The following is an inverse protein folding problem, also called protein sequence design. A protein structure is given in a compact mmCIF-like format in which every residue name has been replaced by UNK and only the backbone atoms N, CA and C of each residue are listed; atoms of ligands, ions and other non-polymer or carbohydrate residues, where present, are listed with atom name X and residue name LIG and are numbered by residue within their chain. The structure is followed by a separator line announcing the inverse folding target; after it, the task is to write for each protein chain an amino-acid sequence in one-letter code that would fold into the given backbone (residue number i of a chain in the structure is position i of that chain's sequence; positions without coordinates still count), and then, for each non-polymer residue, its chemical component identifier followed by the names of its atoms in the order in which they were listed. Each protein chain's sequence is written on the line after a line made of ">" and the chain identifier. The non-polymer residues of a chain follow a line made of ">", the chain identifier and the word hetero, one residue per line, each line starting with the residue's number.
data_IF_778344231622
#
_entry.id   IF_778344231622
#
_cell.length_a   1.000
_cell.length_b   1.000
_cell.length_c   1.000
_cell.angle_alpha   90.00
_cell.angle_beta   90.00
_cell.angle_gamma   90.00
#
_symmetry.space_group_name_H-M   'P 1'
#
loop_
_entity.id
_entity.type
_entity.pdbx_description
1 polymer ?
#
# COMPACT_ATOMS: atom_id res chain seq x y z
N UNK A 1 9.23 -14.42 18.44
CA UNK A 1 9.01 -13.01 17.77
C UNK A 1 8.76 -13.89 16.61
N UNK A 2 7.35 -14.16 16.50
CA UNK A 2 6.97 -14.91 14.86
C UNK A 2 6.55 -14.32 14.14
N UNK A 3 7.76 -13.71 13.40
CA UNK A 3 7.72 -13.28 11.47
C UNK A 3 6.92 -14.56 11.03
N UNK A 4 6.37 -14.02 10.07
CA UNK A 4 6.06 -15.14 8.95
C UNK A 4 7.02 -15.77 8.22
N UNK A 5 6.68 -16.93 8.52
CA UNK A 5 7.89 -17.69 7.63
C UNK A 5 8.18 -17.42 6.28
N UNK A 6 6.95 -17.49 5.70
CA UNK A 6 7.00 -17.00 3.88
C UNK A 6 7.94 -15.81 3.98
N UNK A 7 7.90 -14.69 4.68
CA UNK A 7 8.06 -13.56 4.30
C UNK A 7 9.73 -13.85 4.97
N UNK A 8 10.57 -14.16 5.69
CA UNK A 8 11.47 -14.92 6.00
C UNK A 8 12.11 -15.67 4.98
N UNK A 9 11.64 -16.67 4.33
CA UNK A 9 11.66 -17.43 3.45
C UNK A 9 12.04 -16.43 1.82
N UNK A 10 11.33 -15.35 1.87
CA UNK A 10 11.64 -14.56 0.07
C UNK A 10 12.59 -13.54 0.92
N UNK A 11 13.02 -13.54 2.14
CA UNK A 11 13.89 -12.78 2.28
C UNK A 11 15.57 -13.13 2.25
N UNK A 12 15.41 -14.71 2.65
CA UNK A 12 16.25 -15.65 2.25
C UNK A 12 16.43 -15.78 0.53
N UNK A 13 15.12 -16.03 -0.34
CA UNK A 13 15.52 -16.04 -1.42
C UNK A 13 16.37 -14.72 -2.23
N UNK A 14 15.56 -13.27 -1.97
CA UNK A 14 16.45 -12.18 -2.06
C UNK A 14 17.69 -11.97 -1.78
N UNK A 15 18.71 -12.33 -0.74
CA UNK A 15 19.44 -12.37 -0.54
C UNK A 15 20.27 -13.29 -1.27
N UNK A 16 20.24 -14.79 -1.69
CA UNK A 16 20.56 -15.56 -1.89
C UNK A 16 21.14 -14.63 -3.54
N UNK A 17 20.01 -14.64 -4.42
CA UNK A 17 19.69 -13.45 -5.44
C UNK A 17 20.84 -12.84 -5.32
N UNK A 18 20.96 -11.92 -4.56
CA UNK A 18 21.53 -10.69 -4.33
C UNK A 18 22.93 -11.40 -4.15
N UNK A 19 23.52 -12.13 -3.76
CA UNK A 19 24.82 -12.35 -3.70
C UNK A 19 25.24 -13.08 -5.03
N UNK A 20 24.25 -13.52 -5.80
CA UNK A 20 24.55 -14.66 -7.23
C UNK A 20 24.28 -13.48 -8.05
N UNK A 21 24.00 -12.24 -8.11
CA UNK A 21 23.70 -11.48 -9.27
C UNK A 21 24.97 -10.20 -8.45
N UNK A 22 25.28 -10.44 -7.84
CA UNK A 22 26.41 -9.27 -7.46
C UNK A 22 27.89 -9.84 -8.46
N UNK A 23 28.18 -10.99 -8.16
CA UNK A 23 29.16 -11.48 -8.94
C UNK A 23 29.10 -11.95 -10.40
N UNK A 24 28.13 -11.72 -11.08
CA UNK A 24 27.24 -11.41 -12.30
C UNK A 24 27.07 -10.34 -13.27
N UNK A 25 26.91 -9.46 -12.30
CA UNK A 25 26.60 -7.93 -13.22
C UNK A 25 27.36 -6.85 -12.66
N UNK A 26 27.23 -6.22 -13.59
CA UNK A 26 27.58 -4.94 -13.66
C UNK A 26 27.00 -3.74 -12.53
N UNK A 27 27.64 -3.04 -11.37
CA UNK A 27 26.50 -2.67 -10.22
C UNK A 27 25.44 -1.83 -10.73
N UNK A 28 25.48 -1.27 -12.26
CA UNK A 28 24.25 0.09 -12.50
C UNK A 28 23.01 -0.99 -13.20
N UNK A 29 23.17 -2.02 -13.30
CA UNK A 29 22.24 -3.55 -14.02
C UNK A 29 21.55 -3.47 -12.41
N UNK A 30 22.79 -3.99 -11.91
CA UNK A 30 22.13 -4.76 -10.23
C UNK A 30 21.22 -3.58 -9.54
N UNK A 31 21.94 -2.46 -9.68
CA UNK A 31 21.25 -1.29 -8.92
C UNK A 31 19.16 -0.96 -9.44
N UNK A 32 19.23 -1.03 -11.37
CA UNK A 32 18.18 -1.19 -11.39
C UNK A 32 17.17 -1.96 -11.38
N UNK A 33 17.64 -3.13 -10.87
CA UNK A 33 16.88 -4.30 -10.93
C UNK A 33 16.35 -4.43 -9.36
N UNK A 34 17.22 -4.28 -8.73
CA UNK A 34 17.14 -4.25 -7.68
C UNK A 34 16.08 -3.15 -6.62
N UNK A 35 16.75 -1.96 -7.17
CA UNK A 35 15.60 -0.58 -6.99
C UNK A 35 14.17 -0.65 -7.49
N UNK A 36 13.90 -1.84 -8.56
CA UNK A 36 12.17 -1.77 -9.32
C UNK A 36 12.02 -3.04 -7.62
N UNK A 37 12.49 -3.60 -7.17
CA UNK A 37 11.81 -4.92 -6.46
C UNK A 37 11.24 -4.15 -5.20
N UNK A 38 11.11 -3.19 -4.71
CA UNK A 38 10.49 -2.51 -3.89
C UNK A 38 9.37 -2.00 -4.47
N UNK A 39 9.04 -1.75 -5.52
CA UNK A 39 7.61 -0.71 -6.19
C UNK A 39 7.32 -2.22 -6.59
N UNK A 40 7.90 -3.46 -7.00
CA UNK A 40 7.27 -4.57 -7.75
C UNK A 40 6.48 -5.05 -6.04
N UNK A 41 7.14 -5.53 -4.85
CA UNK A 41 6.52 -6.08 -3.74
C UNK A 41 5.29 -4.81 -3.57
N UNK A 42 5.79 -3.91 -2.82
CA UNK A 42 4.60 -2.73 -2.26
C UNK A 42 2.82 -2.91 -3.33
N UNK A 43 2.74 -3.44 -4.64
CA UNK A 43 2.09 -3.48 -6.02
C UNK A 43 1.25 -4.85 -5.40
N UNK A 44 2.30 -5.95 -5.14
CA UNK A 44 1.69 -6.97 -4.79
C UNK A 44 1.28 -7.13 -3.57
N UNK A 45 1.92 -6.25 -2.60
CA UNK A 45 1.34 -6.52 -1.18
C UNK A 45 -0.07 -5.49 -0.83
N UNK A 46 -0.03 -4.18 -1.38
CA UNK A 46 -1.59 -3.63 -1.51
C UNK A 46 -2.53 -4.71 -2.41
N UNK A 47 -2.40 -5.14 -3.43
CA UNK A 47 -3.07 -5.77 -4.51
C UNK A 47 -3.77 -6.83 -3.51
N UNK A 48 -2.91 -7.80 -2.85
CA UNK A 48 -3.16 -8.89 -2.27
C UNK A 48 -3.95 -8.52 -1.10
N UNK A 49 -4.43 -7.55 -0.74
CA UNK A 49 -5.07 -6.97 0.59
C UNK A 49 -6.78 -7.80 0.24
N UNK A 50 -6.91 -7.64 -1.27
CA UNK A 50 -8.48 -8.45 -1.69
C UNK A 50 -8.53 -9.64 -1.58
N UNK A 51 -7.40 -10.65 -1.12
CA UNK A 51 -7.64 -11.91 -0.83
C UNK A 51 -7.71 -12.32 0.64
N UNK A 52 -7.78 -11.09 1.46
CA UNK A 52 -8.35 -11.39 3.33
C UNK A 52 -9.88 -11.76 3.50
N UNK A 53 -10.40 -12.76 3.60
CA UNK A 53 -11.57 -12.76 3.90
C UNK A 53 -11.81 -11.57 5.10
N UNK A 54 -11.12 -11.67 6.12
CA UNK A 54 -11.58 -10.59 6.99
C UNK A 54 -9.86 -10.15 7.57
N UNK A 55 -9.69 -9.39 7.88
CA UNK A 55 -8.05 -8.17 9.08
C UNK A 55 -8.92 -7.71 10.43
N UNK A 56 -8.15 -8.35 11.19
CA UNK A 56 -8.16 -7.90 12.77
C UNK A 56 -6.81 -6.89 12.86
N UNK A 57 -6.66 -6.22 14.06
CA UNK A 57 -5.97 -5.34 14.60
C UNK A 57 -4.63 -6.32 14.37
N UNK A 58 -4.87 -7.26 15.04
CA UNK A 58 -3.38 -7.74 15.57
C UNK A 58 -2.68 -8.27 13.88
N UNK A 59 -3.55 -8.77 12.77
CA UNK A 59 -3.37 -9.43 11.56
C UNK A 59 -2.87 -7.59 10.92
N UNK A 60 -3.35 -6.83 11.23
CA UNK A 60 -2.86 -5.40 10.36
C UNK A 60 -1.00 -5.03 10.75
N UNK A 61 -1.21 -5.23 12.32
CA UNK A 61 0.08 -5.54 13.32
C UNK A 61 1.23 -6.05 12.35
N UNK A 62 1.06 -7.49 12.08
CA UNK A 62 1.48 -8.56 11.48
C UNK A 62 1.60 -7.70 9.94
N UNK A 63 1.07 -7.19 9.22
CA UNK A 63 1.36 -7.46 7.98
C UNK A 63 2.18 -6.08 7.59
N UNK A 64 2.02 -5.21 8.52
CA UNK A 64 3.21 -3.85 9.05
C UNK A 64 4.34 -4.75 9.23
N UNK A 65 4.54 -5.37 10.26
CA UNK A 65 6.13 -5.93 10.65
C UNK A 65 6.58 -6.81 9.26
N UNK A 66 5.31 -7.73 8.79
CA UNK A 66 6.11 -8.42 7.63
C UNK A 66 6.97 -7.62 6.45
N UNK A 67 5.94 -5.96 6.49
CA UNK A 67 6.45 -4.84 5.39
C UNK A 67 7.88 -4.67 5.68
N UNK A 68 7.77 -4.06 6.91
CA UNK A 68 9.21 -3.93 7.66
C UNK A 68 10.31 -4.20 7.19
N UNK A 69 10.19 -5.64 7.84
CA UNK A 69 11.41 -7.05 7.48
C UNK A 69 11.40 -7.14 5.92
N UNK A 70 10.87 -6.96 4.95
CA UNK A 70 11.18 -6.60 3.56
C UNK A 70 11.96 -5.49 3.42
N UNK A 71 11.77 -4.68 3.93
CA UNK A 71 11.76 -3.05 3.69
C UNK A 71 13.34 -3.28 4.20
N UNK A 72 13.79 -3.57 5.32
CA UNK A 72 14.64 -3.52 6.27
C UNK A 72 15.67 -4.38 4.62
N UNK A 73 15.69 -5.58 4.44
CA UNK A 73 16.40 -6.58 3.40
C UNK A 73 16.38 -5.60 2.24
N UNK A 74 16.00 -5.15 1.63
CA UNK A 74 15.97 -4.14 0.75
C UNK A 74 17.11 -3.02 0.78
N UNK A 75 16.29 -2.22 1.78
CA UNK A 75 17.25 -0.90 2.38
C UNK A 75 19.11 -1.42 1.79
N UNK A 76 19.14 -2.94 2.78
CA UNK A 76 20.51 -3.27 3.03
C UNK A 76 21.02 -3.67 1.92
N UNK A 77 20.10 -3.92 1.12
CA UNK A 77 21.01 -4.18 -0.69
C UNK A 77 20.99 -3.17 -1.37
N UNK A 78 19.93 -2.22 -1.48
CA UNK A 78 20.01 -1.16 -2.63
C UNK A 78 20.90 0.01 -1.74
N UNK A 79 20.90 0.12 -0.44
CA UNK A 79 21.84 1.32 0.49
C UNK A 79 20.83 2.44 -0.14
N UNK A 80 19.41 2.02 -0.49
CA UNK A 80 18.68 3.22 -0.44
C UNK A 80 17.28 3.36 0.07
N UNK A 81 16.31 4.28 0.15
CA UNK A 81 15.48 4.40 0.73
C UNK A 81 14.21 3.57 -0.25
N UNK A 82 13.40 2.76 0.41
CA UNK A 82 12.51 1.83 0.06
C UNK A 82 10.91 2.35 0.00
N UNK A 83 10.90 3.78 -0.39
CA UNK A 83 9.71 4.72 -0.25
C UNK A 83 8.17 4.34 -0.51
N UNK A 84 8.34 2.95 -1.66
CA UNK A 84 7.20 2.11 -1.89
C UNK A 84 6.43 1.49 -0.60
N UNK A 85 7.52 0.68 -0.05
CA UNK A 85 7.53 -0.44 0.87
C UNK A 85 6.58 0.43 2.28
N UNK A 86 7.29 1.79 2.61
CA UNK A 86 6.52 2.23 3.57
C UNK A 86 5.16 3.15 2.76
N UNK A 87 4.81 3.02 1.68
CA UNK A 87 3.71 3.39 1.04
C UNK A 87 2.65 2.21 1.27
N UNK A 88 3.46 0.68 0.72
CA UNK A 88 2.21 -0.48 1.39
C UNK A 88 2.03 -0.38 2.85
N UNK A 89 2.36 0.11 3.83
CA UNK A 89 2.95 0.09 5.24
C UNK A 89 1.63 1.12 5.73
N UNK A 90 1.38 1.94 5.20
CA UNK A 90 0.21 3.25 5.44
C UNK A 90 -0.73 2.75 4.39
N UNK A 91 -0.73 1.64 3.31
CA UNK A 91 -2.18 1.34 3.13
C UNK A 91 -2.50 0.45 4.25
N UNK A 92 -2.01 -0.54 4.92
CA UNK A 92 -2.68 -1.53 5.80
C UNK A 92 -2.84 -0.58 7.20
N UNK A 93 -2.06 0.33 7.36
CA UNK A 93 -2.34 0.99 8.34
C UNK A 93 -3.73 1.86 8.69
N UNK A 94 -4.28 2.32 7.44
CA UNK A 94 -5.48 3.00 7.26
C UNK A 94 -6.27 2.08 7.42
N UNK A 95 -6.52 0.85 7.17
CA UNK A 95 -7.06 -0.31 8.02
C UNK A 95 -7.70 -0.30 9.81
N UNK A 96 -7.08 0.55 10.18
CA UNK A 96 -6.84 0.53 12.09
C UNK A 96 -9.06 1.41 11.86
N UNK A 97 -8.47 2.39 10.54
CA UNK A 97 -10.03 2.98 10.72
C UNK A 97 -11.38 2.21 10.40
N UNK A 98 -12.26 2.76 10.41
CA UNK A 98 -14.01 2.79 10.30
C UNK A 98 -13.66 3.10 8.58
N UNK A 99 -14.74 2.49 8.13
CA UNK A 99 -15.04 2.55 6.58
C UNK A 99 -15.26 3.97 6.78
N UNK A 100 -15.65 4.85 7.47
CA UNK A 100 -16.22 6.16 7.00
C UNK A 100 -15.14 7.26 7.71
N UNK A 101 -14.03 6.77 8.50
CA UNK A 101 -13.58 7.45 8.82
C UNK A 101 -11.99 7.44 7.81
N UNK A 102 -12.33 6.07 7.11
CA UNK A 102 -11.23 6.15 5.73
C UNK A 102 -11.71 7.49 4.72
N UNK A 103 -13.12 7.12 4.28
CA UNK A 103 -13.76 7.93 3.40
C UNK A 103 -13.16 9.92 3.86
N UNK A 104 -13.29 10.09 5.21
CA UNK A 104 -12.87 11.32 5.59
C UNK A 104 -11.25 11.84 5.30
N UNK A 105 -10.36 10.34 5.78
CA UNK A 105 -8.70 10.76 5.41
C UNK A 105 -8.54 10.94 3.87
N UNK A 106 -9.61 10.34 2.85
CA UNK A 106 -9.42 10.38 1.35
C UNK A 106 -9.84 12.07 1.13
N UNK A 107 -10.54 12.73 2.06
CA UNK A 107 -11.45 13.85 1.81
C UNK A 107 -9.97 15.00 2.22
N UNK A 108 -9.26 15.09 3.18
CA UNK A 108 -8.77 15.38 4.11
C UNK A 108 -6.95 15.47 3.42
N UNK A 109 -6.85 14.33 3.42
CA UNK A 109 -5.23 14.37 2.85
C UNK A 109 -4.87 13.96 0.62
N UNK A 110 -6.49 13.91 0.49
CA UNK A 110 -6.28 13.74 -1.13
C UNK A 110 -5.91 12.10 -1.15
N UNK A 111 -6.69 11.72 -2.86
CA UNK A 111 -6.36 10.41 -3.27
C UNK A 111 -5.25 9.95 -3.22
N UNK A 112 -4.46 9.13 -2.86
CA UNK A 112 -3.28 8.14 -2.40
C UNK A 112 -3.02 7.18 -3.21
N UNK A 113 -3.89 5.95 -2.97
CA UNK A 113 -4.38 5.18 -3.90
C UNK A 113 -5.16 4.77 -5.66
N UNK A 114 -4.99 4.03 -5.88
CA UNK A 114 -6.52 3.63 -7.03
C UNK A 114 -7.43 3.40 -6.55
N UNK A 115 -8.64 3.92 -7.26
CA UNK A 115 -10.26 3.31 -7.16
C UNK A 115 -10.56 1.88 -6.03
N UNK A 116 -9.58 1.28 -7.63
CA UNK A 116 -9.69 -0.37 -7.13
C UNK A 116 -8.93 -0.40 -5.29
N UNK A 117 -8.26 0.10 -5.25
CA UNK A 117 -7.49 -0.14 -3.97
C UNK A 117 -8.22 0.29 -3.04
N UNK A 118 -8.57 1.27 -2.63
CA UNK A 118 -9.52 2.10 -2.22
C UNK A 118 -11.17 0.99 -1.88
N UNK A 119 -11.50 0.50 -3.16
CA UNK A 119 -12.84 -0.10 -3.07
C UNK A 119 -12.51 -1.41 -2.29
N UNK A 120 -11.24 -2.39 -2.33
CA UNK A 120 -10.65 -3.40 -1.67
C UNK A 120 -10.73 -3.31 -0.27
N UNK A 121 -9.62 -1.83 0.07
CA UNK A 121 -9.76 -1.37 1.38
C UNK A 121 -11.64 -1.32 2.35
N UNK A 122 -12.44 -0.66 1.45
CA UNK A 122 -13.69 -0.23 1.99
C UNK A 122 -14.62 -2.09 2.40
N UNK A 123 -14.22 -2.39 1.56
CA UNK A 123 -15.03 -3.75 1.34
C UNK A 123 -14.05 -4.78 2.00
N UNK A 124 -13.03 -4.58 2.40
CA UNK A 124 -11.85 -5.78 3.54
C UNK A 124 -12.32 -5.30 5.06
N UNK A 125 -13.09 -3.95 5.20
CA UNK A 125 -12.98 -3.29 6.71
C UNK A 125 -14.66 -3.77 6.50
N UNK A 126 -15.58 -3.39 5.72
CA UNK A 126 -17.07 -4.11 5.97
C UNK A 126 -17.42 -5.44 6.33
N UNK A 127 -16.42 -6.47 5.80
CA UNK A 127 -16.43 -7.82 6.09
C UNK A 127 -15.87 -8.29 7.18
N UNK A 128 -15.10 -7.31 7.57
CA UNK A 128 -14.25 -7.25 9.05
C UNK A 128 -14.57 -6.48 10.50
N UNK A 129 -15.21 -5.59 10.19
CA UNK A 129 -15.65 -4.97 11.34
C UNK A 129 -17.27 -5.50 11.74
N UNK A 130 -17.68 -5.05 12.48
CA UNK A 130 -18.92 -5.33 12.77
C UNK A 130 -19.74 -4.31 13.14
N UNK A 131 -21.21 -3.97 13.10
CA UNK A 131 -22.06 -2.91 13.34
C UNK A 131 -22.10 -1.69 11.79
N UNK A 132 -20.97 -2.20 11.57
CA UNK A 132 -20.67 -1.11 10.28
C UNK A 132 -21.66 -1.04 9.23
N UNK A 133 -23.23 -2.04 9.44
CA UNK A 133 -24.02 -1.72 8.92
C UNK A 133 -24.31 -3.08 7.62
N UNK A 134 -25.41 -2.62 6.46
CA UNK A 134 -25.38 -3.70 5.49
C UNK A 134 -24.96 -3.38 4.40
N UNK A 135 -25.57 -4.65 3.46
CA UNK A 135 -25.17 -4.24 1.94
C UNK A 135 -25.40 -2.97 0.87
N UNK A 136 -26.75 -2.46 1.80
CA UNK A 136 -26.95 -1.38 1.42
C UNK A 136 -26.23 0.42 1.74
N UNK A 137 -25.57 -0.13 2.57
CA UNK A 137 -24.78 0.83 3.94
C UNK A 137 -23.47 1.45 2.85
N UNK A 138 -22.68 -0.43 2.29
CA UNK A 138 -21.52 -0.36 1.51
C UNK A 138 -21.84 0.12 0.49
N UNK A 139 -22.32 -0.19 -0.21
CA UNK A 139 -22.93 0.45 -1.60
C UNK A 139 -22.94 1.91 -1.48
N UNK A 140 -23.68 2.94 -0.78
CA UNK A 140 -23.75 4.16 -0.37
C UNK A 140 -21.88 5.14 0.27
N UNK A 141 -20.97 3.71 0.59
CA UNK A 141 -19.71 4.45 0.78
C UNK A 141 -18.79 4.17 -0.26
N UNK A 142 -19.18 3.19 -1.19
CA UNK A 142 -18.47 2.86 -2.47
C UNK A 142 -18.73 3.82 -3.29
N UNK A 143 -20.27 4.65 -3.70
CA UNK A 143 -20.57 5.30 -4.60
C UNK A 143 -19.92 6.79 -3.63
N UNK A 144 -19.60 7.00 -2.52
CA UNK A 144 -19.16 8.22 -2.07
C UNK A 144 -17.91 8.05 -1.80
N UNK A 145 -16.94 7.40 -2.38
CA UNK A 145 -15.82 7.15 -2.39
C UNK A 145 -15.88 7.67 -4.00
N UNK A 146 -15.88 7.20 -4.82
CA UNK A 146 -16.50 7.70 -6.50
C UNK A 146 -16.21 9.09 -6.57
N UNK A 147 -16.99 9.67 -5.52
CA UNK A 147 -17.70 11.21 -5.84
C UNK A 147 -16.09 11.66 -4.87
N UNK A 148 -15.53 11.49 -4.13
CA UNK A 148 -14.66 12.35 -3.20
C UNK A 148 -13.21 12.03 -4.29
N UNK A 149 -13.05 10.74 -4.96
CA UNK A 149 -12.05 10.95 -6.41
C UNK A 149 -12.21 11.88 -7.06
N UNK A 150 -13.77 12.01 -7.35
CA UNK A 150 -13.75 12.71 -8.70
C UNK A 150 -13.55 14.27 -8.28
N UNK A 151 -14.00 14.87 -7.28
CA UNK A 151 -13.78 15.99 -6.56
C UNK A 151 -12.69 16.31 -6.54
N UNK A 152 -11.40 15.29 -5.99
CA UNK A 152 -10.41 15.50 -5.42
C UNK A 152 -9.41 15.55 -6.78
N UNK A 153 -9.90 14.72 -8.24
CA UNK A 153 -9.16 14.70 -9.29
C UNK A 153 -9.37 16.49 -9.82
N UNK A 154 -10.69 17.45 -9.64
CA UNK A 154 -11.29 18.48 -10.05
C UNK A 154 -10.16 19.78 -8.98
N UNK A 155 -10.47 19.62 -8.11
CA UNK A 155 -9.46 20.44 -7.14
C UNK A 155 -7.64 19.99 -7.74
N UNK A 156 -7.33 18.95 -7.88
CA UNK A 156 -6.32 18.85 -8.01
C UNK A 156 -5.77 19.64 -9.43
N UNK A 157 -6.76 19.78 -10.98
CA UNK A 157 -6.71 20.28 -11.88
C UNK A 157 -6.38 21.62 -11.73
N UNK A 158 -7.88 22.60 -10.95
CA UNK A 158 -7.82 23.41 -10.84
C UNK A 158 -6.87 24.72 -9.93
N UNK A 159 -5.78 23.99 -9.20
CA UNK A 159 -4.53 24.14 -8.48
C UNK A 159 -3.50 24.15 -9.18
N UNK A 160 -3.05 23.26 -10.34
CA UNK A 160 -2.72 23.19 -11.24
C UNK A 160 -2.69 24.22 -12.37
N UNK A 161 -3.87 24.83 -12.73
CA UNK A 161 -4.22 25.63 -13.71
C UNK A 161 -3.88 27.18 -13.05
N UNK A 162 -4.35 27.70 -11.58
CA UNK A 162 -3.57 28.49 -11.08
C UNK A 162 -2.13 29.22 -11.15
N UNK A 163 -1.25 27.61 -11.29
CA UNK A 163 -0.39 27.91 -10.76
C UNK A 163 0.48 28.40 -12.45
N UNK A 164 -0.64 27.92 -13.60
CA UNK A 164 0.28 28.24 -14.71
C UNK A 164 -0.33 29.80 -15.30
N UNK A 165 -1.37 29.96 -14.67
CA UNK A 165 -1.34 32.06 -14.75
C UNK A 165 -0.77 32.71 -14.13
N UNK A 166 0.16 32.48 -13.22
CA UNK A 166 0.65 33.28 -12.39
C UNK A 166 1.93 33.69 -12.60
N UNK A 167 2.44 33.00 -13.92
CA UNK A 167 4.06 33.02 -14.51
C UNK A 167 4.38 34.02 -15.74
#
# INVERSE_FOLDING_TARGET
>A
MDYDPLVVKLNKDISAIEEAMGAALQQHKFQYIFEGLGHLISCILINGAQYFKRISESGIKKMCRNIFVLQQNLTNITMSREADLDFARQYYEMLYNTPDELLNLVVDQGVRYTELEYINALSLLHRSQTGVGDMSTQNTRLQRLKEIICEQAAIKQATKDKKITTV
#
